data_IF_966451812292
#
_entry.id   IF_966451812292
#
_cell.length_a   1.000
_cell.length_b   1.000
_cell.length_c   1.000
_cell.angle_alpha   90.00
_cell.angle_beta   90.00
_cell.angle_gamma   90.00
#
_symmetry.space_group_name_H-M   'P 1'
#
loop_
_entity.id
_entity.type
_entity.pdbx_description
1 polymer ?
#
# COMPACT_ATOMS: atom_id res chain seq x y z
N UNK A 1 -8.98 9.94 3.58
CA UNK A 1 -8.27 9.44 4.71
C UNK A 1 -7.95 10.70 5.68
N UNK A 2 -6.97 11.20 4.96
CA UNK A 2 -6.21 12.68 5.49
C UNK A 2 -7.45 13.27 6.12
N UNK A 3 -8.25 13.44 5.24
CA UNK A 3 -9.62 14.82 5.96
C UNK A 3 -10.07 14.25 7.18
N UNK A 4 -9.97 13.00 7.69
CA UNK A 4 -10.49 12.54 8.88
C UNK A 4 -9.56 12.40 9.46
N UNK A 5 -8.36 12.22 9.53
CA UNK A 5 -7.54 12.94 10.88
C UNK A 5 -7.33 14.41 10.64
N UNK A 6 -7.30 15.00 9.90
CA UNK A 6 -7.15 16.80 10.04
C UNK A 6 -8.46 17.17 11.02
N UNK A 7 -9.62 16.36 11.15
CA UNK A 7 -11.15 17.27 11.44
C UNK A 7 -11.03 16.54 12.75
N UNK A 8 -10.90 15.00 12.96
CA UNK A 8 -11.18 14.28 14.13
C UNK A 8 -10.09 13.78 15.30
N UNK A 9 -8.55 13.59 14.81
CA UNK A 9 -7.25 13.32 15.57
C UNK A 9 -7.60 13.81 17.19
N UNK A 10 -7.96 14.98 17.24
CA UNK A 10 -8.03 15.54 18.56
C UNK A 10 -9.24 15.08 19.17
N UNK A 11 -10.75 15.04 18.47
CA UNK A 11 -11.61 14.67 19.42
C UNK A 11 -11.74 13.28 19.78
N UNK A 12 -11.23 12.06 18.47
CA UNK A 12 -11.22 10.98 18.64
C UNK A 12 -10.36 10.38 20.16
N UNK A 13 -8.94 11.28 20.24
CA UNK A 13 -8.17 11.22 20.96
C UNK A 13 -8.39 11.68 22.56
N UNK A 14 -9.33 12.69 22.71
CA UNK A 14 -10.03 13.18 24.00
C UNK A 14 -10.88 12.15 24.68
N UNK A 15 -11.91 11.43 23.34
CA UNK A 15 -12.78 10.98 23.68
C UNK A 15 -12.12 9.47 23.75
N UNK A 16 -10.71 9.02 23.65
CA UNK A 16 -10.24 7.51 24.00
C UNK A 16 -11.03 6.71 22.63
N UNK A 17 -11.08 7.60 21.45
CA UNK A 17 -12.14 6.70 20.65
C UNK A 17 -10.66 6.11 19.38
N UNK A 18 -10.69 5.12 18.56
CA UNK A 18 -9.88 4.91 17.54
C UNK A 18 -10.64 4.92 16.10
N UNK A 19 -10.26 5.35 15.38
CA UNK A 19 -10.34 6.00 14.08
C UNK A 19 -9.34 5.36 13.15
N UNK A 20 -9.88 4.18 12.34
CA UNK A 20 -8.77 3.31 11.25
C UNK A 20 -9.12 3.49 10.37
N UNK A 21 -8.28 4.02 9.18
CA UNK A 21 -8.98 3.56 8.00
C UNK A 21 -7.87 2.76 7.26
N UNK A 22 -8.34 2.70 6.45
CA UNK A 22 -7.41 1.74 5.56
C UNK A 22 -7.34 0.31 5.32
N UNK A 23 -7.95 -0.97 6.15
CA UNK A 23 -8.21 -1.79 6.48
C UNK A 23 -8.51 -2.72 5.64
N UNK A 24 -8.10 -2.57 4.91
CA UNK A 24 -8.53 -3.63 3.64
C UNK A 24 -6.94 -3.57 2.09
N UNK A 25 -7.08 -4.87 1.16
CA UNK A 25 -6.52 -5.25 0.81
C UNK A 25 -5.43 -4.40 0.02
N UNK A 26 -6.04 -2.92 -0.09
CA UNK A 26 -4.98 -2.25 -0.94
C UNK A 26 -3.62 -1.49 -0.07
N UNK A 27 -4.01 -1.52 0.80
CA UNK A 27 -3.03 -0.86 2.10
C UNK A 27 -2.59 -1.68 3.08
N UNK A 28 -3.08 -2.45 3.66
CA UNK A 28 -2.54 -3.64 4.88
C UNK A 28 -1.37 -4.55 4.32
N UNK A 29 -1.27 -4.93 3.40
CA UNK A 29 -0.22 -5.67 2.51
C UNK A 29 0.89 -5.00 2.37
N UNK A 30 0.46 -3.79 2.08
CA UNK A 30 1.93 -2.56 2.03
C UNK A 30 2.70 -1.89 3.57
N UNK A 31 1.51 -1.68 3.84
CA UNK A 31 1.61 -0.54 5.05
C UNK A 31 2.51 -1.95 6.41
N UNK A 32 1.49 -2.98 6.44
CA UNK A 32 1.91 -3.77 7.44
C UNK A 32 3.00 -4.84 7.23
N UNK A 33 2.87 -5.10 6.00
CA UNK A 33 4.57 -5.52 4.97
C UNK A 33 5.60 -4.73 5.20
N UNK A 34 5.87 -3.42 5.36
CA UNK A 34 6.75 -2.57 5.69
C UNK A 34 7.38 -2.48 7.19
N UNK A 35 6.35 -2.75 8.20
CA UNK A 35 6.46 -2.92 9.26
C UNK A 35 7.11 -4.46 9.69
N UNK A 36 6.62 -5.96 8.81
CA UNK A 36 6.95 -6.60 8.72
C UNK A 36 8.94 -6.94 8.46
N UNK A 37 8.72 -6.17 7.31
CA UNK A 37 10.16 -6.04 6.87
C UNK A 37 11.21 -5.42 7.67
N UNK A 38 10.17 -3.88 7.96
CA UNK A 38 11.69 -3.42 9.18
C UNK A 38 11.90 -4.09 10.82
N UNK A 39 10.61 -4.68 10.82
CA UNK A 39 10.98 -6.00 12.53
C UNK A 39 11.78 -7.09 11.81
N UNK A 40 12.12 -7.51 11.28
CA UNK A 40 13.06 -8.63 10.51
C UNK A 40 14.20 -8.34 9.69
N UNK A 41 15.00 -6.47 9.50
CA UNK A 41 16.12 -5.97 8.64
C UNK A 41 16.53 -5.84 9.55
N UNK A 42 16.86 -5.90 11.08
CA UNK A 42 18.00 -6.07 12.19
C UNK A 42 18.95 -4.71 11.15
N UNK A 43 18.50 -3.47 11.03
CA UNK A 43 19.78 -2.70 11.14
C UNK A 43 18.36 -1.40 10.49
N UNK A 44 18.84 -0.60 9.81
CA UNK A 44 17.66 0.80 9.81
C UNK A 44 17.92 0.56 7.92
N UNK A 45 16.56 0.39 7.63
CA UNK A 45 15.59 0.42 6.09
C UNK A 45 15.51 1.79 5.44
N UNK A 46 16.60 1.81 4.53
CA UNK A 46 16.23 3.06 4.19
C UNK A 46 14.96 3.46 2.85
N UNK A 47 14.50 1.91 2.28
CA UNK A 47 13.90 2.64 1.10
C UNK A 47 13.14 1.08 0.77
N UNK A 48 11.83 1.03 0.52
CA UNK A 48 11.23 -0.36 0.18
C UNK A 48 9.88 -0.03 -1.45
N UNK A 49 10.48 -0.76 -2.36
CA UNK A 49 9.54 -0.59 -3.34
C UNK A 49 8.90 -2.31 -3.83
N UNK A 50 7.59 -1.73 -3.54
CA UNK A 50 6.62 -2.92 -3.65
C UNK A 50 6.21 -3.30 -4.83
N UNK A 51 6.26 -4.19 -5.37
CA UNK A 51 5.39 -4.31 -6.73
C UNK A 51 4.73 -5.71 -6.52
N UNK A 52 3.37 -5.22 -6.73
CA UNK A 52 2.10 -5.95 -7.13
C UNK A 52 2.17 -6.85 -8.15
N UNK A 53 1.35 -7.97 -8.16
CA UNK A 53 1.36 -9.10 -9.07
C UNK A 53 -0.10 -9.94 -8.92
N UNK A 54 -0.99 -9.53 -9.62
CA UNK A 54 -2.50 -10.48 -9.68
C UNK A 54 -2.89 -11.17 -11.14
N UNK A 55 -2.99 -12.28 -10.87
CA UNK A 55 -3.03 -13.64 -12.11
C UNK A 55 -3.81 -14.63 -11.85
N UNK A 56 -4.52 -15.08 -12.53
CA UNK A 56 -5.90 -16.35 -12.36
C UNK A 56 -4.45 -17.47 -12.53
N UNK A 57 -5.39 -18.54 -11.79
CA UNK A 57 -4.44 -19.92 -12.12
C UNK A 57 -5.75 -20.30 -13.08
N UNK A 58 -6.58 -20.20 -13.19
CA UNK A 58 -7.55 -21.03 -14.57
C UNK A 58 -7.98 -19.92 -15.61
N UNK A 59 -7.20 -19.59 -16.57
CA UNK A 59 -8.17 -18.24 -17.48
C UNK A 59 -9.34 -18.69 -17.40
N UNK A 60 -10.32 -17.48 -17.02
CA UNK A 60 -11.75 -16.92 -16.86
C UNK A 60 -11.46 -16.06 -17.59
N UNK A 61 -12.91 -16.28 -18.45
CA UNK A 61 -13.30 -14.84 -19.02
C UNK A 61 -14.33 -14.17 -18.20
N UNK A 62 -14.19 -13.21 -17.82
CA UNK A 62 -15.38 -12.55 -17.24
C UNK A 62 -14.98 -11.61 -16.27
N UNK A 63 -15.89 -10.33 -15.52
CA UNK A 63 -15.13 -9.67 -14.53
C UNK A 63 -14.76 -10.20 -13.29
N UNK A 64 -13.80 -9.69 -12.73
CA UNK A 64 -13.15 -9.83 -11.80
C UNK A 64 -13.24 -8.53 -10.48
N UNK A 65 -13.42 -7.91 -11.43
CA UNK A 65 -13.40 -5.97 -10.66
C UNK A 65 -15.18 -5.97 -10.40
N UNK A 66 -15.83 -5.08 -9.34
CA UNK A 66 -17.05 -4.87 -9.70
C UNK A 66 -17.03 -3.56 -9.56
N UNK A 67 -17.78 -2.51 -9.95
CA UNK A 67 -18.37 -1.49 -10.73
C UNK A 67 -17.61 -0.58 -9.59
N UNK A 68 -18.40 -0.18 -7.95
CA UNK A 68 -17.66 0.01 -6.92
C UNK A 68 -16.49 0.27 -6.50
N UNK A 69 -15.62 -0.53 -6.85
CA UNK A 69 -14.60 -0.76 -7.06
C UNK A 69 -13.31 0.43 -8.03
N UNK A 70 -13.82 0.32 -9.21
CA UNK A 70 -13.12 1.20 -10.63
C UNK A 70 -13.86 2.34 -10.27
N UNK A 71 -14.99 3.15 -10.08
CA UNK A 71 -16.13 4.33 -9.29
C UNK A 71 -14.87 5.05 -7.90
N UNK A 72 -14.50 4.09 -6.96
CA UNK A 72 -13.11 4.52 -6.29
C UNK A 72 -12.22 4.94 -6.81
N UNK A 73 -11.76 4.04 -7.58
CA UNK A 73 -10.24 4.12 -8.44
C UNK A 73 -10.44 5.46 -9.23
N UNK A 74 -11.55 6.10 -9.70
CA UNK A 74 -11.86 6.77 -10.60
C UNK A 74 -11.60 8.30 -10.01
N UNK A 75 -12.54 8.39 -8.82
CA UNK A 75 -12.19 9.57 -7.78
C UNK A 75 -11.08 9.55 -7.49
N UNK A 76 -9.98 8.51 -6.64
CA UNK A 76 -9.00 8.78 -6.42
C UNK A 76 -7.91 9.53 -7.25
N UNK A 77 -8.24 9.19 -8.74
CA UNK A 77 -7.64 9.89 -9.24
C UNK A 77 -7.43 11.37 -9.76
N UNK A 78 -9.15 11.69 -9.64
CA UNK A 78 -9.44 13.45 -9.71
C UNK A 78 -9.49 14.17 -8.50
N UNK A 79 -9.22 13.06 -7.49
CA UNK A 79 -9.21 14.34 -5.69
C UNK A 79 -7.50 14.50 -5.64
N UNK A 80 -6.86 14.60 -6.69
CA UNK A 80 -5.36 15.01 -6.18
C UNK A 80 -4.96 16.70 -5.78
N UNK A 81 -5.78 17.57 -6.13
CA UNK A 81 -5.88 18.59 -5.69
C UNK A 81 -6.05 18.64 -4.44
N UNK A 82 -7.09 18.49 -4.25
CA UNK A 82 -7.75 18.61 -2.73
C UNK A 82 -6.83 18.27 -1.21
N UNK A 83 -6.39 16.82 -2.00
CA UNK A 83 -5.47 15.87 -1.12
C UNK A 83 -4.12 17.22 -0.78
N UNK A 84 -4.22 17.85 -1.71
CA UNK A 84 -2.76 18.82 -1.81
C UNK A 84 -3.30 19.80 -0.64
N UNK A 85 -4.11 20.21 -0.61
CA UNK A 85 -4.39 21.16 0.57
C UNK A 85 -4.85 20.78 1.93
N UNK A 86 -4.99 19.51 2.21
CA UNK A 86 -5.46 18.47 2.94
C UNK A 86 -3.97 18.71 3.52
N UNK A 87 -3.19 18.15 2.62
CA UNK A 87 -1.83 17.56 3.35
C UNK A 87 -0.89 18.73 4.11
N UNK A 88 -1.26 20.03 3.39
CA UNK A 88 -0.43 21.06 3.57
C UNK A 88 -0.65 21.60 5.06
N UNK A 89 -2.04 21.48 5.02
CA UNK A 89 -2.62 21.35 6.94
C UNK A 89 -2.53 20.75 8.03
N UNK A 90 -2.50 19.23 7.32
CA UNK A 90 -2.19 18.45 8.47
C UNK A 90 -0.44 18.04 8.85
N UNK A 91 0.42 18.59 7.53
CA UNK A 91 1.72 18.38 7.70
C UNK A 91 2.20 19.74 7.26
N UNK A 92 2.06 20.64 8.07
CA UNK A 92 2.51 21.90 7.63
C UNK A 92 4.60 21.97 7.26
N UNK A 93 5.10 20.61 8.23
CA UNK A 93 6.37 20.71 8.25
C UNK A 93 6.27 19.41 7.42
N UNK A 94 7.51 19.84 6.57
CA UNK A 94 7.98 18.39 5.47
C UNK A 94 8.48 17.43 5.91
N UNK A 95 9.39 17.46 7.31
CA UNK A 95 9.82 16.57 7.37
C UNK A 95 11.34 16.64 6.89
N UNK A 96 12.11 15.59 7.78
CA UNK A 96 13.39 15.44 7.45
C UNK A 96 13.51 14.78 5.78
N UNK A 97 14.45 15.19 5.11
CA UNK A 97 14.71 14.40 3.93
C UNK A 97 15.56 13.10 3.80
N UNK A 98 15.05 11.91 3.76
CA UNK A 98 15.96 11.00 3.69
C UNK A 98 17.02 10.57 2.47
N UNK A 99 17.97 10.38 2.81
CA UNK A 99 19.30 10.14 2.04
C UNK A 99 19.85 9.20 2.07
N UNK A 100 20.21 7.65 1.22
CA UNK A 100 19.82 8.21 -0.50
C UNK A 100 18.37 8.22 -0.74
N UNK A 101 17.52 9.16 -1.44
CA UNK A 101 16.53 9.20 -2.03
C UNK A 101 15.90 8.26 -2.69
N UNK A 102 14.98 7.68 -1.87
CA UNK A 102 14.41 7.07 -3.32
C UNK A 102 13.97 7.22 -4.64
N UNK A 103 14.29 7.20 -5.93
CA UNK A 103 13.75 7.38 -7.14
C UNK A 103 12.90 6.96 -7.77
N UNK A 104 11.60 7.65 -7.82
CA UNK A 104 10.16 7.02 -8.55
C UNK A 104 10.17 6.90 -9.87
N UNK A 105 10.01 5.37 -10.32
CA UNK A 105 10.54 4.66 -11.66
C UNK A 105 9.20 5.07 -12.52
N UNK A 106 9.11 6.11 -13.11
CA UNK A 106 7.93 6.81 -14.30
C UNK A 106 7.59 6.12 -14.90
N UNK A 107 8.51 4.97 -15.44
CA UNK A 107 8.55 4.40 -16.67
C UNK A 107 8.81 3.17 -16.97
N UNK A 108 8.14 2.24 -17.64
CA UNK A 108 8.03 0.73 -17.32
C UNK A 108 9.70 0.09 -17.45
N UNK A 109 9.68 -0.93 -15.99
CA UNK A 109 10.96 -1.27 -15.70
C UNK A 109 10.90 -2.63 -15.75
N UNK A 110 12.43 -3.54 -15.31
CA UNK A 110 12.56 -4.62 -14.28
C UNK A 110 13.23 -4.32 -12.96
N UNK A 111 12.44 -5.20 -12.57
CA UNK A 111 13.53 -5.13 -11.29
C UNK A 111 13.92 -6.70 -10.69
N UNK A 112 14.88 -7.40 -10.36
CA UNK A 112 15.17 -8.37 -9.40
C UNK A 112 14.72 -9.31 -8.86
N UNK A 113 13.80 -8.20 -7.85
CA UNK A 113 12.75 -9.20 -7.12
C UNK A 113 11.62 -9.44 -7.84
N UNK A 114 11.16 -9.46 -8.61
CA UNK A 114 10.16 -10.19 -9.98
C UNK A 114 10.52 -10.08 -11.28
N UNK A 115 9.64 -11.10 -11.87
CA UNK A 115 9.80 -11.83 -13.40
C UNK A 115 9.58 -11.32 -14.23
N UNK A 116 8.90 -9.91 -14.27
CA UNK A 116 8.09 -9.22 -14.86
C UNK A 116 8.57 -7.57 -15.63
N UNK A 117 7.56 -6.74 -16.32
CA UNK A 117 7.73 -5.68 -16.17
C UNK A 117 6.55 -4.43 -15.52
N UNK A 118 7.54 -3.57 -14.86
CA UNK A 118 6.73 -2.90 -13.93
C UNK A 118 6.55 -1.58 -14.15
N UNK A 119 5.51 -0.89 -13.56
CA UNK A 119 4.96 0.32 -14.04
C UNK A 119 4.15 0.82 -12.66
N UNK A 120 4.27 2.53 -12.32
CA UNK A 120 3.52 2.90 -11.44
C UNK A 120 2.26 2.54 -10.79
N UNK A 121 2.25 2.37 -10.07
CA UNK A 121 0.49 1.49 -9.53
C UNK A 121 -0.07 2.56 -8.32
N UNK A 122 -1.01 3.76 -9.26
CA UNK A 122 -1.91 4.70 -8.38
C UNK A 122 -2.76 4.33 -7.46
N UNK A 123 -1.87 3.93 -6.32
CA UNK A 123 -2.92 3.86 -5.38
C UNK A 123 -2.48 4.42 -3.96
N UNK A 124 -3.46 4.34 -2.96
CA UNK A 124 -3.33 5.41 -1.43
C UNK A 124 -2.51 4.45 -0.67
N UNK A 125 -2.13 3.53 -0.79
CA UNK A 125 -0.55 2.65 -0.48
C UNK A 125 0.35 4.04 0.44
N UNK A 126 0.46 4.99 -0.42
CA UNK A 126 1.95 5.85 -0.55
C UNK A 126 1.78 6.67 0.96
N UNK A 127 0.13 7.54 0.49
CA UNK A 127 -0.01 8.28 1.65
C UNK A 127 -0.09 7.56 2.69
N UNK A 128 -0.82 6.31 2.64
CA UNK A 128 -1.18 5.77 3.83
C UNK A 128 0.25 5.17 4.72
N UNK A 129 1.20 4.21 3.95
CA UNK A 129 2.18 4.65 4.72
C UNK A 129 3.55 5.94 5.17
N UNK A 130 3.26 6.67 4.57
CA UNK A 130 4.19 7.88 4.63
C UNK A 130 3.32 8.65 5.84
N UNK A 131 1.99 8.41 6.61
CA UNK A 131 1.32 8.63 7.08
C UNK A 131 2.10 7.97 8.52
N UNK A 132 2.05 6.32 8.33
CA UNK A 132 2.61 5.81 9.34
C UNK A 132 3.91 6.19 9.86
N UNK A 133 5.00 5.72 8.82
CA UNK A 133 6.35 6.27 9.19
C UNK A 133 6.64 8.10 9.34
N UNK A 134 6.01 8.69 9.43
CA UNK A 134 5.81 10.10 10.21
C UNK A 134 5.64 10.01 11.33
N UNK A 135 4.31 8.86 12.21
CA UNK A 135 4.32 8.48 13.07
C UNK A 135 5.44 7.76 14.28
N UNK A 136 5.67 7.10 13.18
CA UNK A 136 6.78 5.83 13.79
C UNK A 136 8.08 7.18 14.04
N UNK A 137 8.29 8.08 13.35
CA UNK A 137 9.93 9.22 13.95
C UNK A 137 9.26 9.81 15.02
N UNK A 138 8.39 10.52 14.93
CA UNK A 138 7.66 11.39 16.02
C UNK A 138 7.72 10.95 17.34
N UNK A 139 7.10 9.21 17.39
CA UNK A 139 6.83 8.42 18.56
C UNK A 139 7.61 6.86 19.21
N UNK A 140 8.44 6.57 18.23
CA UNK A 140 9.18 5.23 18.14
C UNK A 140 10.69 5.64 17.90
N UNK A 141 11.02 7.06 17.68
CA UNK A 141 12.49 7.01 17.19
C UNK A 141 12.82 6.07 15.76
N UNK A 142 12.17 6.02 14.92
CA UNK A 142 12.25 4.73 13.74
C UNK A 142 12.42 5.61 12.43
N UNK A 143 13.68 5.55 11.76
CA UNK A 143 14.01 5.98 10.49
C UNK A 143 12.79 5.54 9.27
N UNK A 144 12.50 6.82 8.72
CA UNK A 144 11.37 6.73 7.85
C UNK A 144 11.73 5.92 6.67
N UNK A 145 10.35 4.89 6.17
CA UNK A 145 11.31 3.80 4.88
C UNK A 145 10.17 5.09 3.81
N UNK A 146 11.40 5.32 3.10
CA UNK A 146 11.07 6.12 1.34
C UNK A 146 10.21 4.51 0.89
N UNK A 147 8.76 4.91 0.11
CA UNK A 147 8.11 3.51 -0.51
C UNK A 147 7.37 4.41 -1.82
N UNK A 148 7.70 3.16 -3.03
CA UNK A 148 7.13 3.71 -4.29
C UNK A 148 6.29 2.04 -4.31
N UNK A 149 5.48 1.99 -5.00
CA UNK A 149 4.62 1.26 -5.88
C UNK A 149 4.19 0.20 -7.00
N UNK A 150 4.35 -0.44 -7.44
CA UNK A 150 4.59 -0.52 -8.88
C UNK A 150 3.44 -2.20 -8.86
N UNK A 151 3.28 -2.08 -10.48
CA UNK A 151 2.01 -3.15 -10.90
C UNK A 151 3.01 -3.80 -11.69
N UNK A 152 3.33 -4.76 -11.38
CA UNK A 152 4.27 -5.69 -12.66
C UNK A 152 3.09 -7.07 -13.56
N UNK A 153 3.78 -6.77 -14.79
CA UNK A 153 2.95 -7.99 -15.85
C UNK A 153 3.92 -8.60 -16.12
N UNK A 154 3.69 -9.64 -16.79
CA UNK A 154 4.24 -10.41 -17.27
C UNK A 154 5.04 -10.09 -18.97
N UNK A 155 4.52 -9.28 -19.42
CA UNK A 155 5.07 -9.16 -20.69
C UNK A 155 5.17 -7.55 -21.05
N UNK A 156 6.20 -6.93 -21.73
CA UNK A 156 6.36 -5.99 -22.48
C UNK A 156 4.83 -4.99 -22.76
N UNK A 157 4.86 -5.76 -23.75
CA UNK A 157 3.38 -5.39 -24.45
C UNK A 157 2.23 -4.41 -23.60
N UNK A 158 1.78 -5.32 -22.59
CA UNK A 158 0.94 -5.55 -21.86
C UNK A 158 0.96 -4.49 -20.66
N UNK A 159 2.42 -4.40 -19.85
CA UNK A 159 3.13 -3.17 -18.73
C UNK A 159 3.37 -1.64 -19.93
N UNK A 160 3.64 -2.25 -21.38
CA UNK A 160 3.68 -0.61 -22.00
C UNK A 160 1.70 -0.24 -22.72
N UNK A 161 0.67 -0.99 -22.48
CA UNK A 161 -0.60 -0.56 -23.02
C UNK A 161 -0.93 -0.60 -21.62
N UNK A 162 -0.62 -0.95 -20.68
CA UNK A 162 -1.50 -0.98 -19.46
C UNK A 162 -0.87 0.70 -18.98
N UNK A 163 0.53 0.62 -18.81
CA UNK A 163 1.21 2.40 -18.72
C UNK A 163 0.76 3.36 -19.44
N UNK A 164 0.29 3.19 -20.61
CA UNK A 164 -0.16 4.61 -21.58
C UNK A 164 -1.63 4.65 -21.09
N UNK A 165 -2.52 3.77 -21.19
CA UNK A 165 -4.53 3.73 -20.96
C UNK A 165 -4.06 4.27 -19.53
N UNK A 166 -3.65 3.85 -18.36
CA UNK A 166 -3.56 4.26 -17.33
C UNK A 166 -3.03 6.01 -17.18
N UNK A 167 -2.12 6.67 -17.65
CA UNK A 167 -2.02 7.53 -18.13
C UNK A 167 -3.09 8.20 -18.99
N UNK A 168 -3.63 7.77 -19.71
CA UNK A 168 -4.87 8.45 -20.28
C UNK A 168 -6.14 8.56 -19.35
N UNK A 169 -6.04 7.88 -18.93
CA UNK A 169 -7.06 7.56 -17.89
C UNK A 169 -7.09 8.17 -16.44
N UNK A 170 -6.07 8.65 -16.42
CA UNK A 170 -5.23 9.83 -14.97
C UNK A 170 -5.77 10.94 -15.57
N UNK A 171 -5.41 11.60 -16.60
CA UNK A 171 -5.44 12.63 -17.40
C UNK A 171 -7.05 13.32 -17.72
N UNK A 172 -8.15 11.94 -18.35
CA UNK A 172 -9.21 12.30 -18.64
C UNK A 172 -9.95 12.01 -17.32
N UNK A 173 -9.60 11.27 -15.76
CA UNK A 173 -9.99 11.53 -14.74
C UNK A 173 -9.87 12.82 -13.88
N UNK A 174 -9.81 13.96 -14.97
CA UNK A 174 -9.06 15.36 -14.20
C UNK A 174 -10.57 16.50 -14.55
N UNK A 175 -11.05 15.77 -15.64
CA UNK A 175 -12.58 16.73 -15.68
C UNK A 175 -13.64 15.99 -16.19
N UNK A 176 -14.75 16.31 -15.67
CA UNK A 176 -16.18 16.27 -15.43
C UNK A 176 -16.20 14.81 -16.40
N UNK A 177 -16.47 15.53 -18.24
CA UNK A 177 -16.77 14.45 -18.90
C UNK A 177 -16.22 13.51 -19.38
N UNK A 178 -14.53 14.08 -18.52
CA UNK A 178 -13.81 12.51 -18.91
C UNK A 178 -13.88 11.17 -17.85
N UNK A 179 -14.06 12.14 -16.43
CA UNK A 179 -14.81 11.02 -15.69
C UNK A 179 -15.96 9.91 -16.04
N UNK A 180 -17.37 11.00 -16.38
CA UNK A 180 -18.44 10.51 -17.02
C UNK A 180 -18.27 9.29 -17.73
N UNK A 181 -17.19 9.79 -19.09
CA UNK A 181 -17.09 8.72 -19.79
C UNK A 181 -16.31 7.47 -19.21
N UNK A 182 -15.34 7.66 -18.53
CA UNK A 182 -14.57 6.34 -17.84
C UNK A 182 -15.93 5.50 -17.06
N UNK A 183 -16.40 6.22 -16.03
CA UNK A 183 -17.57 5.57 -15.41
C UNK A 183 -18.78 5.08 -16.18
N UNK A 184 -19.32 5.46 -17.52
CA UNK A 184 -20.15 4.89 -18.25
C UNK A 184 -19.31 3.51 -19.00
N UNK A 185 -17.99 3.77 -19.51
CA UNK A 185 -17.36 2.52 -19.88
C UNK A 185 -16.54 1.86 -19.50
N UNK A 186 -16.98 1.13 -18.19
CA UNK A 186 -15.90 0.67 -17.23
C UNK A 186 -15.44 -1.10 -18.04
N UNK A 187 -16.53 -2.12 -19.04
CA UNK A 187 -15.97 -2.92 -19.37
C UNK A 187 -15.00 -2.35 -20.27
N UNK A 188 -15.53 -1.47 -21.32
CA UNK A 188 -14.21 -1.14 -22.63
C UNK A 188 -12.93 -0.84 -22.11
N UNK A 189 -12.64 0.11 -20.95
CA UNK A 189 -11.63 0.87 -20.69
C UNK A 189 -11.43 -0.43 -19.35
N UNK A 190 -11.60 -1.26 -19.10
CA UNK A 190 -10.41 -2.44 -18.32
C UNK A 190 -10.63 -3.64 -19.21
N UNK A 191 -10.92 -3.66 -20.71
CA UNK A 191 -10.74 -4.61 -21.07
C UNK A 191 -11.34 -6.11 -20.84
N UNK A 192 -12.91 -5.93 -19.88
CA UNK A 192 -13.73 -6.76 -19.85
C UNK A 192 -13.19 -7.19 -18.04
N UNK A 193 -12.50 -6.80 -17.83
CA UNK A 193 -12.02 -6.74 -15.86
C UNK A 193 -12.87 -6.35 -15.24
N UNK A 194 -13.99 -5.32 -15.59
CA UNK A 194 -15.02 -4.54 -14.42
C UNK A 194 -15.99 -4.94 -14.92
N UNK A 195 -16.51 -5.55 -14.09
CA UNK A 195 -18.28 -5.55 -14.06
C UNK A 195 -19.38 -5.06 -12.81
N UNK A 196 -20.61 -5.40 -13.01
CA UNK A 196 -21.21 -5.07 -11.96
C UNK A 196 -21.30 -6.37 -10.80
N UNK A 197 -21.03 -7.15 -11.02
CA UNK A 197 -21.50 -8.91 -10.68
C UNK A 197 -19.77 -9.72 -11.22
N UNK A 198 -19.08 -9.51 -10.57
CA UNK A 198 -18.20 -11.06 -11.12
C UNK A 198 -18.49 -11.70 -10.07
N UNK A 199 -18.25 -13.11 -10.29
CA UNK A 199 -18.65 -14.24 -10.47
C UNK A 199 -18.02 -14.79 -9.21
N UNK A 200 -18.20 -15.37 -7.70
CA UNK A 200 -17.67 -15.58 -6.60
C UNK A 200 -16.82 -16.76 -7.26
N UNK A 201 -16.58 -17.40 -8.81
CA UNK A 201 -15.67 -18.44 -9.00
C UNK A 201 -14.52 -17.63 -9.55
N UNK A 202 -14.96 -16.41 -9.78
CA UNK A 202 -13.99 -15.26 -10.70
C UNK A 202 -12.96 -14.86 -9.34
N UNK A 203 -13.90 -14.34 -8.46
CA UNK A 203 -13.48 -13.66 -7.65
C UNK A 203 -12.34 -14.43 -6.69
N UNK A 204 -12.38 -16.36 -6.28
CA UNK A 204 -12.01 -16.89 -5.97
C UNK A 204 -10.46 -17.83 -7.02
N UNK A 205 -10.64 -17.18 -8.24
CA UNK A 205 -9.49 -17.80 -8.73
C UNK A 205 -8.41 -16.86 -9.13
N UNK A 206 -8.33 -15.41 -8.67
CA UNK A 206 -7.50 -14.66 -8.39
C UNK A 206 -6.71 -14.86 -7.39
N UNK A 207 -5.39 -14.70 -7.64
CA UNK A 207 -4.19 -14.35 -6.72
C UNK A 207 -3.57 -13.13 -6.86
N UNK A 208 -2.71 -13.05 -5.72
CA UNK A 208 -1.75 -11.84 -5.88
C UNK A 208 -1.11 -11.78 -4.87
N UNK A 209 0.33 -11.26 -5.37
CA UNK A 209 1.17 -11.35 -4.18
C UNK A 209 1.68 -9.40 -4.49
N UNK A 210 2.54 -9.15 -3.07
CA UNK A 210 2.83 -7.76 -2.66
C UNK A 210 4.70 -8.20 -2.49
N UNK A 211 5.55 -7.83 -3.31
CA UNK A 211 7.08 -8.27 -2.89
C UNK A 211 7.59 -7.27 -2.87
N UNK A 212 8.21 -6.82 -1.71
CA UNK A 212 8.75 -5.61 -0.89
C UNK A 212 9.88 -5.78 -1.03
N UNK A 213 10.45 -5.06 -1.72
CA UNK A 213 11.82 -5.17 -1.69
C UNK A 213 13.05 -3.59 -1.06
N UNK A 214 13.06 -4.21 0.05
CA UNK A 214 13.92 -3.25 1.01
C UNK A 214 14.87 -3.64 0.74
N UNK A 215 15.89 -2.68 1.09
CA UNK A 215 17.10 -1.51 1.06
C UNK A 215 17.18 -0.87 2.22
N UNK A 216 18.63 -1.23 2.40
CA UNK A 216 19.03 -0.15 3.94
C UNK A 216 20.51 -0.71 4.53
N UNK A 217 21.04 -0.61 5.93
CA UNK A 217 22.21 -0.73 6.48
C UNK A 217 22.30 -1.84 7.48
N UNK A 218 23.21 -2.96 7.34
CA UNK A 218 23.40 -3.57 8.49
C UNK A 218 23.29 -2.66 9.89
N UNK A 219 23.67 -1.48 9.77
CA UNK A 219 23.97 -0.88 11.09
C UNK A 219 22.27 0.13 11.44
N UNK A 220 22.52 0.78 12.73
CA UNK A 220 21.46 1.03 13.04
C UNK A 220 22.59 2.83 13.20
N UNK A 221 21.44 3.66 12.65
CA UNK A 221 22.18 4.95 13.34
C UNK A 221 21.88 5.73 15.03
N UNK A 222 22.50 6.32 15.50
CA UNK A 222 21.76 6.98 16.95
C UNK A 222 21.12 7.65 17.07
N UNK A 223 20.42 8.11 15.64
CA UNK A 223 19.29 9.29 15.91
C UNK A 223 18.65 8.75 14.27
N UNK A 224 17.67 8.83 14.17
CA UNK A 224 16.96 7.69 13.16
C UNK A 224 17.01 8.57 11.67
N UNK A 225 17.17 10.02 12.13
CA UNK A 225 17.82 10.97 10.39
C UNK A 225 19.05 11.39 10.42
N UNK A 226 19.78 10.84 10.88
CA UNK A 226 21.27 10.83 10.40
C UNK A 226 21.45 9.93 9.30
N UNK A 227 22.68 10.47 8.54
CA UNK A 227 22.89 10.10 7.80
C UNK A 227 24.36 8.91 8.01
N UNK A 228 23.75 7.81 7.11
CA UNK A 228 24.99 7.18 6.57
C UNK A 228 25.78 7.43 5.77
N UNK A 229 26.73 7.33 5.99
CA UNK A 229 27.85 7.78 4.86
C UNK A 229 28.50 6.78 4.01
N UNK A 230 27.86 5.70 3.92
CA UNK A 230 28.18 4.59 2.69
C UNK A 230 26.50 4.03 2.43
N UNK A 231 27.11 3.31 0.99
CA UNK A 231 25.86 3.04 0.47
C UNK A 231 25.01 1.86 1.27
N UNK A 232 23.39 1.51 0.58
CA UNK A 232 22.58 0.58 1.59
C UNK A 232 23.64 -0.75 1.14
N UNK A 233 24.01 -1.58 1.99
CA UNK A 233 24.81 -2.75 2.14
C UNK A 233 23.82 -3.99 2.45
N UNK A 234 22.47 -3.83 2.14
CA UNK A 234 21.73 -4.73 2.72
C UNK A 234 20.19 -4.82 2.06
N UNK A 235 19.83 -5.76 1.67
CA UNK A 235 18.40 -5.77 1.34
C UNK A 235 18.20 -7.36 1.71
N UNK A 236 16.49 -6.58 1.54
CA UNK A 236 15.70 -7.81 2.56
C UNK A 236 14.05 -7.87 1.15
N UNK A 237 13.69 -8.91 1.50
CA UNK A 237 12.61 -9.28 0.34
C UNK A 237 11.53 -9.84 1.60
N UNK A 238 10.35 -8.90 1.04
CA UNK A 238 9.38 -9.67 1.89
C UNK A 238 8.11 -9.81 0.49
N UNK A 239 7.48 -10.81 0.91
CA UNK A 239 6.23 -11.37 0.11
C UNK A 239 5.20 -11.38 0.95
N UNK A 240 4.30 -10.31 0.44
CA UNK A 240 2.75 -10.89 1.41
C UNK A 240 1.43 -11.54 -0.16
N UNK A 241 1.23 -12.46 0.32
CA UNK A 241 0.10 -13.62 -0.74
C UNK A 241 -0.78 -13.67 -0.29
N UNK A 242 -1.85 -14.01 -1.01
CA UNK A 242 -3.45 -14.47 -0.82
C UNK A 242 -3.97 -14.82 -1.75
N UNK A 243 -5.09 -14.94 -1.72
CA UNK A 243 -6.68 -15.14 -3.05
C UNK A 243 -7.19 -14.21 -2.73
N UNK A 244 -8.16 -14.05 -4.12
CA UNK A 244 -9.47 -13.10 -3.86
C UNK A 244 -9.34 -11.65 -3.11
N UNK A 245 -8.06 -10.65 -4.30
CA UNK A 245 -7.64 -9.97 -3.67
C UNK A 245 -8.60 -8.77 -2.50
N UNK A 246 -9.66 -8.31 -3.99
CA UNK A 246 -10.38 -6.92 -3.40
C UNK A 246 -11.29 -7.37 -2.83
N UNK A 247 -12.07 -8.41 -2.22
CA UNK A 247 -13.57 -8.57 -1.77
C UNK A 247 -12.68 -9.82 -0.71
N UNK A 248 -12.26 -10.96 -0.88
CA UNK A 248 -12.46 -11.69 0.29
C UNK A 248 -11.10 -11.39 1.59
N UNK A 249 -9.80 -11.34 0.66
CA UNK A 249 -8.77 -10.63 1.28
C UNK A 249 -9.31 -9.12 2.16
N UNK A 250 -10.24 -8.13 1.29
CA UNK A 250 -10.25 -7.27 2.32
C UNK A 250 -11.54 -7.41 2.78
N UNK A 251 -12.32 -8.53 3.05
CA UNK A 251 -13.19 -8.84 4.37
C UNK A 251 -12.44 -9.29 5.48
N UNK A 252 -11.80 -10.59 4.97
CA UNK A 252 -10.40 -11.48 6.42
C UNK A 252 -9.82 -9.86 6.87
N UNK A 253 -9.33 -9.01 5.92
CA UNK A 253 -8.39 -8.18 7.05
C UNK A 253 -9.40 -6.82 7.36
N UNK A 254 -10.68 -6.88 7.53
CA UNK A 254 -11.57 -5.60 8.19
C UNK A 254 -11.64 -6.37 9.05
N UNK A 255 -12.40 -7.40 9.07
CA UNK A 255 -13.06 -8.56 10.19
C UNK A 255 -11.75 -8.56 11.26
N UNK A 256 -10.71 -8.98 11.12
CA UNK A 256 -9.23 -9.25 12.14
C UNK A 256 -8.39 -7.95 12.45
N UNK A 257 -9.06 -7.06 11.79
CA UNK A 257 -8.53 -5.61 12.18
C UNK A 257 -9.57 -4.96 13.81
N UNK A 258 -10.66 -5.38 13.49
CA UNK A 258 -11.88 -5.26 14.16
C UNK A 258 -11.69 -6.04 15.40
N UNK A 259 -11.40 -7.73 15.43
CA UNK A 259 -11.27 -8.19 16.13
C UNK A 259 -9.58 -7.90 17.14
N UNK A 260 -8.56 -7.74 16.35
CA UNK A 260 -7.56 -7.24 17.06
C UNK A 260 -7.51 -5.71 18.10
N UNK A 261 -8.50 -5.13 17.43
CA UNK A 261 -9.35 -3.75 18.29
C UNK A 261 -9.77 -4.17 19.40
N UNK A 262 -10.22 -5.36 19.73
CA UNK A 262 -11.04 -5.66 20.85
C UNK A 262 -10.42 -6.37 21.14
N UNK A 263 -9.42 -7.25 20.78
CA UNK A 263 -8.94 -8.60 21.73
C UNK A 263 -7.91 -8.04 22.56
N UNK A 264 -6.96 -6.88 21.73
CA UNK A 264 -5.71 -6.45 22.19
C UNK A 264 -5.81 -5.42 21.84
N UNK A 265 -6.20 -4.50 22.90
CA UNK A 265 -6.53 -2.86 23.68
C UNK A 265 -5.72 -2.69 23.87
N UNK A 266 -4.73 -3.57 25.07
CA UNK A 266 -3.65 -3.23 25.21
C UNK A 266 -1.74 -3.22 24.30
N UNK A 267 -2.17 -3.32 23.40
CA UNK A 267 -1.12 -3.63 22.08
C UNK A 267 -1.34 -2.91 21.46
N UNK A 268 -2.62 -1.94 21.50
CA UNK A 268 -2.83 -0.23 20.29
C UNK A 268 -2.37 0.92 21.31
N UNK A 269 -1.98 1.70 20.21
CA UNK A 269 -1.62 3.25 20.58
C UNK A 269 -1.97 3.24 21.75
N UNK A 270 -0.86 4.32 22.40
CA UNK A 270 -0.94 4.66 23.94
C UNK A 270 -2.52 5.60 23.93
N UNK A 271 -3.50 5.98 23.19
CA UNK A 271 -4.71 7.16 23.28
C UNK A 271 -5.75 6.74 22.19
N UNK A 272 -6.63 7.01 21.97
CA UNK A 272 -7.39 7.05 20.92
C UNK A 272 -7.00 8.53 19.54
N UNK A 273 -7.34 8.18 18.55
CA UNK A 273 -6.61 8.72 17.48
C UNK A 273 -7.25 8.34 16.10
N UNK A 274 -6.75 8.80 14.88
CA UNK A 274 -6.82 8.93 14.03
C UNK A 274 -5.61 7.94 13.44
N UNK A 275 -5.57 6.58 12.73
CA UNK A 275 -4.49 5.85 12.28
C UNK A 275 -4.82 4.77 11.51
N UNK A 276 -3.71 5.08 10.95
CA UNK A 276 -3.35 3.70 9.86
C UNK A 276 -3.16 2.49 10.14
N UNK A 277 -3.06 1.29 9.37
CA UNK A 277 -3.06 -0.05 9.93
C UNK A 277 -1.95 -0.37 10.04
N UNK A 278 -0.54 0.08 9.46
CA UNK A 278 1.18 0.17 10.11
C UNK A 278 0.63 1.23 11.20
N UNK A 279 0.11 2.07 11.86
CA UNK A 279 0.79 2.36 13.17
C UNK A 279 -0.31 1.49 14.09
N UNK A 280 -1.27 1.35 13.94
CA UNK A 280 -2.37 0.70 15.07
C UNK A 280 -2.10 -0.72 14.83
N UNK A 281 -1.73 -1.21 14.19
CA UNK A 281 -1.80 -2.45 14.41
C UNK A 281 -0.06 -3.06 14.97
N UNK A 282 0.72 -2.20 14.59
CA UNK A 282 2.75 -2.37 14.53
C UNK A 282 2.69 -3.79 15.63
N UNK A 283 2.27 -3.63 16.96
CA UNK A 283 2.61 -4.55 17.91
C UNK A 283 1.36 -5.31 18.36
N UNK A 284 0.43 -5.89 17.68
CA UNK A 284 -0.77 -6.77 17.47
C UNK A 284 -0.15 -7.86 16.97
N UNK A 285 -0.90 -8.91 17.10
CA UNK A 285 -0.83 -10.22 16.45
C UNK A 285 -1.84 -10.20 14.62
N UNK A 286 -2.14 -9.14 14.65
CA UNK A 286 -2.99 -8.80 13.32
C UNK A 286 -1.98 -9.53 12.00
N UNK A 287 -0.44 -9.57 11.82
CA UNK A 287 0.15 -10.13 10.98
C UNK A 287 0.30 -11.48 11.01
N UNK A 288 -0.33 -12.17 12.47
CA UNK A 288 -0.08 -13.66 12.31
C UNK A 288 -1.53 -14.27 12.33
N UNK A 289 -2.32 -13.31 12.55
CA UNK A 289 -3.74 -13.76 11.92
C UNK A 289 -4.46 -14.23 10.56
N UNK A 290 -3.69 -12.82 9.76
CA UNK A 290 -4.06 -12.77 8.69
C UNK A 290 -3.28 -14.05 8.26
N UNK A 291 -2.04 -14.49 8.29
CA UNK A 291 -0.90 -15.54 8.04
C UNK A 291 -2.41 -17.07 8.23
N UNK A 292 -2.80 -16.57 9.45
CA UNK A 292 -3.80 -17.96 9.56
C UNK A 292 -5.07 -17.84 8.28
N UNK A 293 -5.40 -16.59 8.25
CA UNK A 293 -6.57 -16.38 7.29
C UNK A 293 -6.03 -16.68 5.84
N UNK A 294 -4.99 -16.78 5.24
CA UNK A 294 -4.80 -17.30 3.76
C UNK A 294 -4.27 -15.52 3.09
N UNK A 295 -3.95 -14.64 4.33
CA UNK A 295 -3.09 -13.61 3.29
C UNK A 295 -1.34 -13.81 4.67
N UNK A 296 -0.59 -14.32 3.60
CA UNK A 296 0.64 -14.86 3.91
C UNK A 296 1.70 -13.92 3.75
N UNK A 297 2.10 -13.35 4.70
CA UNK A 297 3.71 -12.48 4.98
C UNK A 297 4.36 -13.64 5.41
N UNK A 298 5.59 -13.29 3.98
CA UNK A 298 6.79 -14.48 4.30
C UNK A 298 7.93 -13.51 3.83
N UNK A 299 9.23 -14.19 4.88
CA UNK A 299 10.39 -13.73 4.11
C UNK A 299 10.84 -14.53 3.19
N UNK A 300 11.38 -13.84 1.93
CA UNK A 300 11.77 -14.51 0.81
C UNK A 300 13.38 -14.54 0.81
N UNK A 301 14.36 -13.92 0.88
CA UNK A 301 16.17 -13.36 1.01
C UNK A 301 16.30 -12.46 1.72
N UNK A 302 17.21 -12.62 2.20
CA UNK A 302 18.21 -11.48 3.01
C UNK A 302 19.04 -11.58 1.83
N UNK A 303 20.27 -10.65 1.53
CA UNK A 303 21.23 -10.46 0.69
C UNK A 303 21.80 -9.54 1.72
N UNK A 304 23.08 -9.53 2.16
CA UNK A 304 24.42 -8.81 2.61
C UNK A 304 26.00 -8.56 1.80
N UNK A 305 25.88 -7.66 1.51
CA UNK A 305 27.39 -7.04 0.86
C UNK A 305 28.40 -6.51 1.75
#
# INVERSE_FOLDING_TARGET
>A
MERMQLEYYEAAKQKNVYIISACGFDCIPVDLGTVFLVNNFKGDVNSVECYVEVWQNTFMLGSTINYGTWHSAVYLMSEVEELKSIRKKLFPDRGPKMLPTLKHKWFVHKNKAVGGWSVPFPTADRSVIARSQRHFLQHNKQRPVQLFTYVTFPYLLLALAAWVLGGLLLLAAKFEAGREFILKHPRLLSGGLVGFDPSEKAMNNLHFSFTLYGKGWKDKMAEPTDRHAEKPDKTLVVKVSGNNPAYGATCVALVLSAVTIVQQADKMPASGGVYTPGVAFAKTTLIEDLNKHGVKFELVSVKER
#
